data_IF_886017132406
#
_entry.id   IF_886017132406
#
_cell.length_a   1.000
_cell.length_b   1.000
_cell.length_c   1.000
_cell.angle_alpha   90.00
_cell.angle_beta   90.00
_cell.angle_gamma   90.00
#
_symmetry.space_group_name_H-M   'P 1'
#
loop_
_entity.id
_entity.type
_entity.pdbx_description
1 polymer ?
#
# COMPACT_ATOMS: atom_id res chain seq x y z
N UNK A 1 -0.28 7.46 -15.69
CA UNK A 1 1.38 7.15 -14.99
C UNK A 1 1.84 7.00 -14.08
N UNK A 2 0.87 6.44 -12.57
CA UNK A 2 1.08 5.70 -11.20
C UNK A 2 1.29 4.42 -11.56
N UNK A 3 0.72 3.96 -12.29
CA UNK A 3 0.43 2.44 -12.67
C UNK A 3 1.76 2.20 -13.41
N UNK A 4 2.17 2.74 -14.29
CA UNK A 4 3.27 2.03 -15.23
C UNK A 4 4.53 1.80 -14.38
N UNK A 5 4.40 3.61 -13.04
CA UNK A 5 5.28 3.53 -12.34
C UNK A 5 5.60 2.68 -11.52
N UNK A 6 4.35 1.75 -10.84
CA UNK A 6 4.09 0.68 -10.03
C UNK A 6 4.81 -0.72 -10.66
N UNK A 7 3.89 -0.67 -11.72
CA UNK A 7 4.79 -2.11 -12.49
C UNK A 7 6.09 -2.49 -12.84
N UNK A 8 6.54 -0.95 -13.17
CA UNK A 8 8.20 -1.15 -13.02
C UNK A 8 8.91 -1.32 -12.54
N UNK A 9 8.34 -1.16 -10.94
CA UNK A 9 8.97 -1.26 -9.63
C UNK A 9 8.98 -2.51 -9.45
N UNK A 10 7.81 -3.28 -9.82
CA UNK A 10 7.61 -4.80 -9.57
C UNK A 10 8.85 -5.69 -10.30
N UNK A 11 8.54 -5.16 -11.59
CA UNK A 11 9.76 -5.74 -13.34
C UNK A 11 11.60 -5.71 -12.63
N UNK A 12 11.25 -4.31 -12.07
CA UNK A 12 13.20 -3.82 -11.20
C UNK A 12 13.29 -5.12 -9.95
N UNK A 13 12.35 -5.10 -9.40
CA UNK A 13 12.34 -6.00 -8.42
C UNK A 13 12.80 -7.51 -8.79
N UNK A 14 11.65 -7.95 -9.94
CA UNK A 14 12.03 -9.12 -10.43
C UNK A 14 13.57 -9.74 -10.95
N UNK A 15 13.52 -8.56 -11.77
CA UNK A 15 15.14 -8.80 -12.34
C UNK A 15 16.33 -8.83 -11.27
N UNK A 16 16.42 -7.65 -10.44
CA UNK A 16 17.29 -8.05 -9.44
C UNK A 16 17.49 -9.07 -8.86
N UNK A 17 16.00 -9.59 -8.31
CA UNK A 17 15.78 -10.73 -7.25
C UNK A 17 16.35 -12.16 -8.17
N UNK A 18 16.18 -12.04 -9.84
CA UNK A 18 16.61 -13.61 -10.42
C UNK A 18 18.03 -13.08 -11.01
N UNK A 19 19.10 -11.62 -10.81
CA UNK A 19 20.33 -11.94 -10.88
C UNK A 19 20.91 -12.22 -9.55
N UNK A 20 20.63 -12.31 -8.52
CA UNK A 20 20.81 -12.14 -7.26
C UNK A 20 21.05 -13.28 -6.15
N UNK A 21 19.93 -13.66 -6.80
CA UNK A 21 19.34 -15.46 -6.15
C UNK A 21 19.26 -16.55 -6.98
N UNK A 22 19.05 -17.64 -6.17
CA UNK A 22 18.13 -18.39 -7.03
C UNK A 22 17.09 -18.81 -7.45
N UNK A 23 16.60 -19.50 -8.18
CA UNK A 23 15.79 -19.75 -9.18
C UNK A 23 14.38 -20.19 -7.67
N UNK A 24 14.89 -20.63 -6.76
CA UNK A 24 13.99 -20.96 -5.67
C UNK A 24 13.74 -20.24 -4.49
N UNK A 25 14.77 -19.23 -4.94
CA UNK A 25 14.76 -17.92 -3.49
C UNK A 25 14.28 -16.60 -4.68
N UNK A 26 14.48 -16.62 -5.91
CA UNK A 26 14.07 -15.25 -6.82
C UNK A 26 12.57 -14.79 -6.56
N UNK A 27 11.65 -15.77 -6.43
CA UNK A 27 9.91 -15.21 -6.06
C UNK A 27 9.68 -14.56 -4.94
N UNK A 28 9.31 -13.40 -5.21
CA UNK A 28 9.32 -12.29 -4.26
C UNK A 28 7.99 -12.43 -3.26
N UNK A 29 8.20 -13.13 -2.00
CA UNK A 29 6.46 -12.90 -0.95
C UNK A 29 5.65 -12.22 -0.92
N UNK A 30 4.49 -12.18 -1.03
CA UNK A 30 3.24 -11.14 -0.95
C UNK A 30 3.53 -10.22 -0.05
N UNK A 31 3.76 -10.72 1.07
CA UNK A 31 4.32 -9.74 2.20
C UNK A 31 5.38 -8.29 1.79
N UNK A 32 6.56 -8.50 0.93
CA UNK A 32 7.30 -7.42 0.51
C UNK A 32 6.97 -7.13 -1.08
N UNK A 33 6.33 -7.77 -1.95
CA UNK A 33 5.50 -7.66 -3.36
C UNK A 33 5.38 -5.73 -3.21
N UNK A 34 4.65 -5.25 -2.46
CA UNK A 34 4.41 -3.81 -2.69
C UNK A 34 5.54 -2.74 -2.61
N UNK A 35 6.77 -3.43 -1.91
CA UNK A 35 7.63 -2.58 -1.42
C UNK A 35 7.95 -1.56 -2.22
N UNK A 36 8.83 -1.91 -3.36
CA UNK A 36 9.27 -1.66 -5.22
C UNK A 36 8.40 -0.89 -5.80
N UNK A 37 7.24 -1.01 -5.87
CA UNK A 37 5.93 -0.51 -6.75
C UNK A 37 5.61 0.90 -5.97
N UNK A 38 5.31 0.48 -5.07
CA UNK A 38 5.08 1.33 -3.76
C UNK A 38 6.15 2.67 -3.38
N UNK A 39 7.43 2.28 -3.50
CA UNK A 39 8.34 2.97 -3.08
C UNK A 39 8.97 3.97 -4.57
N UNK A 40 8.34 3.17 -6.27
CA UNK A 40 8.79 4.03 -7.53
C UNK A 40 7.74 5.33 -7.62
N UNK A 41 6.29 4.54 -6.97
CA UNK A 41 5.32 5.53 -7.20
C UNK A 41 5.63 6.94 -6.09
N UNK A 42 6.24 7.15 -5.18
CA UNK A 42 6.51 7.65 -4.09
C UNK A 42 7.83 8.69 -4.83
N UNK A 43 9.13 8.23 -5.64
CA UNK A 43 9.55 9.02 -6.07
C UNK A 43 8.94 9.77 -7.40
N UNK A 44 8.47 9.09 -8.25
CA UNK A 44 7.50 9.65 -9.18
C UNK A 44 7.07 10.74 -8.70
N UNK A 45 6.01 10.62 -7.93
CA UNK A 45 5.08 11.89 -7.44
C UNK A 45 6.01 12.73 -6.80
N UNK A 46 6.80 12.73 -5.65
CA UNK A 46 7.63 13.55 -5.13
C UNK A 46 8.56 14.66 -6.62
N UNK A 47 9.16 13.75 -7.66
CA UNK A 47 9.61 14.27 -8.51
C UNK A 47 8.96 15.09 -9.41
N UNK A 48 7.16 14.96 -9.53
CA UNK A 48 6.38 15.64 -10.14
C UNK A 48 6.03 16.88 -9.37
N UNK A 49 5.86 16.96 -7.94
CA UNK A 49 5.69 17.58 -7.14
C UNK A 49 6.82 18.93 -6.87
N UNK A 50 7.73 18.26 -7.09
CA UNK A 50 9.40 19.39 -7.28
C UNK A 50 9.33 20.14 -9.00
N UNK A 51 8.22 19.03 -9.58
CA UNK A 51 8.73 19.95 -11.05
C UNK A 51 7.48 20.33 -11.54
N UNK A 52 6.34 20.76 -10.72
CA UNK A 52 4.96 21.54 -10.91
C UNK A 52 4.89 22.38 -11.61
N UNK A 53 4.08 22.85 -12.42
CA UNK A 53 4.22 23.89 -13.17
C UNK A 53 3.69 25.17 -12.73
N UNK A 54 2.77 25.10 -11.57
CA UNK A 54 1.99 25.97 -10.89
C UNK A 54 1.12 25.31 -9.74
N UNK A 55 0.68 25.47 -8.75
CA UNK A 55 0.10 25.84 -7.52
C UNK A 55 -0.82 24.62 -7.95
N UNK A 56 -2.01 24.58 -8.91
CA UNK A 56 -2.86 23.77 -8.81
C UNK A 56 -2.56 22.73 -9.22
N UNK A 57 -1.77 22.35 -9.97
CA UNK A 57 -0.84 21.07 -10.15
C UNK A 57 -0.09 20.82 -8.84
N UNK A 58 0.45 21.87 -8.57
CA UNK A 58 0.88 21.10 -7.21
C UNK A 58 0.13 20.63 -5.92
N UNK A 59 -0.99 21.38 -6.08
CA UNK A 59 -2.28 20.99 -4.86
C UNK A 59 -2.69 19.66 -5.59
N UNK A 60 -2.87 19.32 -6.47
CA UNK A 60 -3.55 18.23 -7.15
C UNK A 60 -2.70 17.06 -6.84
N UNK A 61 -1.30 16.69 -7.14
CA UNK A 61 -0.41 16.28 -6.78
C UNK A 61 -0.15 15.70 -5.49
N UNK A 62 -0.19 16.75 -4.62
CA UNK A 62 -0.17 16.68 -2.89
C UNK A 62 -1.25 16.11 -2.93
N UNK A 63 -2.41 16.08 -2.66
CA UNK A 63 -3.70 15.60 -2.47
C UNK A 63 -3.78 14.19 -3.23
N UNK A 64 -3.27 13.62 -4.17
CA UNK A 64 -3.01 12.18 -4.40
C UNK A 64 -2.34 11.34 -3.86
N UNK A 65 -1.59 12.12 -3.26
CA UNK A 65 -0.08 11.84 -2.34
C UNK A 65 -1.21 11.43 -1.08
N UNK A 66 -1.83 12.45 -0.31
CA UNK A 66 -2.24 12.50 0.94
C UNK A 66 -3.38 11.30 0.66
N UNK A 67 -4.38 11.50 -0.14
CA UNK A 67 -5.53 10.16 -0.42
C UNK A 67 -4.76 8.64 -0.49
N UNK A 68 -3.35 8.57 -1.30
CA UNK A 68 -2.27 7.15 -1.34
C UNK A 68 -2.18 6.66 0.14
N UNK A 69 -1.58 7.74 0.85
CA UNK A 69 -1.25 7.61 2.12
C UNK A 69 -2.61 7.49 3.13
N UNK A 70 -3.38 7.73 2.96
CA UNK A 70 -4.90 7.72 3.86
C UNK A 70 -4.93 5.82 3.69
N UNK A 71 -5.10 5.55 2.34
CA UNK A 71 -5.85 4.42 1.80
C UNK A 71 -5.20 3.53 1.86
N UNK A 72 -3.42 3.79 2.39
CA UNK A 72 -3.06 2.18 2.42
C UNK A 72 -2.29 2.34 3.59
N UNK A 73 -2.32 3.49 4.67
CA UNK A 73 -2.05 3.56 5.97
C UNK A 73 -3.12 2.91 6.84
N UNK A 74 -3.79 4.37 6.38
CA UNK A 74 -4.80 4.25 7.77
C UNK A 74 -5.97 3.48 7.79
N UNK A 75 -6.52 3.53 6.69
CA UNK A 75 -7.63 2.92 6.47
C UNK A 75 -7.27 1.09 6.44
N UNK A 76 -6.37 0.86 6.27
CA UNK A 76 -5.49 -0.60 5.85
C UNK A 76 -5.13 -1.20 7.88
N UNK A 77 -4.84 -0.22 8.28
CA UNK A 77 -4.99 -0.58 10.11
C UNK A 77 -5.86 -0.38 10.22
N UNK A 78 -7.30 0.31 10.13
CA UNK A 78 -7.95 0.75 10.43
C UNK A 78 -9.12 -0.85 10.11
N UNK A 79 -8.72 -1.33 9.56
CA UNK A 79 -9.49 -2.51 9.11
C UNK A 79 -8.45 -3.44 9.82
N UNK A 80 -7.16 -3.70 10.09
CA UNK A 80 -6.54 -4.75 10.89
C UNK A 80 -7.30 -4.80 12.84
N UNK A 81 -7.49 -3.13 12.57
CA UNK A 81 -7.90 -3.28 14.15
C UNK A 81 -9.10 -3.50 14.26
N UNK A 82 -9.84 -3.47 13.36
CA UNK A 82 -11.51 -4.33 13.68
C UNK A 82 -11.30 -5.68 13.14
N UNK A 83 -10.59 -6.17 12.13
CA UNK A 83 -10.69 -7.62 12.29
C UNK A 83 -9.97 -8.05 13.45
N UNK A 84 -8.93 -7.77 14.18
CA UNK A 84 -8.45 -7.88 15.31
C UNK A 84 -9.32 -7.94 16.89
N UNK A 85 -10.22 -7.25 16.52
CA UNK A 85 -11.14 -6.84 17.62
C UNK A 85 -12.22 -7.98 17.64
N UNK A 86 -12.52 -8.43 16.33
CA UNK A 86 -13.81 -8.91 16.08
C UNK A 86 -13.10 -10.63 16.19
N UNK A 87 -12.01 -10.82 15.99
CA UNK A 87 -11.24 -12.48 16.10
C UNK A 87 -11.18 -12.79 17.86
N UNK A 88 -10.93 -11.32 18.51
CA UNK A 88 -10.86 -11.36 19.91
C UNK A 88 -12.39 -11.83 20.40
N UNK A 89 -12.99 -10.97 19.87
CA UNK A 89 -14.47 -11.13 20.32
C UNK A 89 -15.15 -12.18 20.33
N UNK A 90 -14.84 -12.98 19.03
CA UNK A 90 -14.87 -14.56 18.43
C UNK A 90 -14.41 -15.49 19.71
N UNK A 91 -13.14 -15.23 19.86
CA UNK A 91 -12.37 -16.33 20.53
C UNK A 91 -12.58 -16.75 22.29
N UNK A 92 -13.62 -15.42 22.21
CA UNK A 92 -13.95 -15.28 23.76
C UNK A 92 -15.72 -15.75 23.61
N UNK A 93 -15.71 -16.23 22.83
CA UNK A 93 -17.40 -17.20 22.59
C UNK A 93 -18.48 -15.88 22.34
N UNK A 94 -18.16 -14.81 21.82
CA UNK A 94 -19.02 -13.66 22.02
C UNK A 94 -20.12 -13.67 20.79
N UNK A 95 -21.07 -13.47 20.39
CA UNK A 95 -21.75 -13.76 18.88
C UNK A 95 -21.75 -12.35 18.19
N UNK A 96 -21.47 -12.84 17.04
CA UNK A 96 -21.17 -11.48 15.78
C UNK A 96 -22.35 -11.36 15.55
N UNK A 97 -23.31 -10.31 15.76
CA UNK A 97 -24.56 -9.91 15.03
C UNK A 97 -24.05 -8.55 14.28
N UNK A 98 -24.75 -8.32 13.45
CA UNK A 98 -24.54 -7.30 12.84
C UNK A 98 -24.77 -5.85 13.25
N UNK A 99 -25.45 -6.04 14.92
CA UNK A 99 -25.36 -4.57 15.60
C UNK A 99 -23.91 -4.92 16.69
N UNK A 100 -23.61 -6.05 16.70
CA UNK A 100 -22.48 -5.56 17.40
C UNK A 100 -20.80 -5.36 16.55
N UNK A 101 -21.22 -5.72 15.55
CA UNK A 101 -20.00 -5.18 14.84
C UNK A 101 -19.99 -3.80 13.97
N UNK A 102 -21.28 -3.42 14.17
CA UNK A 102 -21.08 -1.66 13.84
C UNK A 102 -21.06 -0.38 15.19
N UNK A 103 -20.44 -1.63 16.11
CA UNK A 103 -20.31 -0.93 17.52
C UNK A 103 -18.96 -0.93 17.73
N UNK A 104 -18.36 -1.82 16.85
CA UNK A 104 -16.50 -1.96 16.89
C UNK A 104 -16.19 -0.78 15.63
#
# INVERSE_FOLDING_TARGET
MLTVGHEMGHAVNSVYAGKAQSYMNAHTPIFNAEIASTANELMIIKNLIKNAKNDDEKLYLLNQLIENIKGTVYTQVMFAEFEKTVHEKLEAGEPLSAKSLRQI
#
